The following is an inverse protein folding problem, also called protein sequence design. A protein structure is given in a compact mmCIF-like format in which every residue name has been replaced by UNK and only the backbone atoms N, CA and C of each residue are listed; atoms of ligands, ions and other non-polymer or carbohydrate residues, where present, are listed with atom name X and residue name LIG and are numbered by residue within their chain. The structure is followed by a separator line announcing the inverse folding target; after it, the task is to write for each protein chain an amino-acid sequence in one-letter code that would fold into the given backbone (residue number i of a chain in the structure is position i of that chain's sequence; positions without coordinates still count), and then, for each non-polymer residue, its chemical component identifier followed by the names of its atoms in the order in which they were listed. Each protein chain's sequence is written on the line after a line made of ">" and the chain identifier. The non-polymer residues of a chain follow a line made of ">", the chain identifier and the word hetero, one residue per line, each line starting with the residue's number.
data_IF_535369625333
#
_entry.id   IF_535369625333
#
_cell.length_a   1.000
_cell.length_b   1.000
_cell.length_c   1.000
_cell.angle_alpha   90.00
_cell.angle_beta   90.00
_cell.angle_gamma   90.00
#
_symmetry.space_group_name_H-M   'P 1'
#
loop_
_entity.id
_entity.type
_entity.pdbx_description
1 polymer ?
#
# COMPACT_ATOMS: atom_id res chain seq x y z
N UNK A 1 27.52 3.66 -7.96
CA UNK A 1 27.57 3.94 -6.41
C UNK A 1 26.15 3.13 -5.91
N UNK A 2 25.80 2.43 -5.37
CA UNK A 2 24.15 1.86 -5.37
C UNK A 2 24.56 1.62 -3.61
N UNK A 3 23.95 2.46 -3.07
CA UNK A 3 23.31 2.73 -2.04
C UNK A 3 23.14 1.12 -1.38
N UNK A 4 23.37 0.09 -0.71
CA UNK A 4 22.29 -1.21 -0.62
C UNK A 4 21.85 -0.58 0.78
N UNK A 5 20.79 0.28 0.91
CA UNK A 5 19.67 0.52 2.07
C UNK A 5 18.85 -0.92 2.80
N UNK A 6 19.51 -1.90 2.43
CA UNK A 6 18.69 -3.12 3.46
C UNK A 6 19.64 -2.91 4.44
N UNK A 7 18.88 -2.52 5.86
CA UNK A 7 18.89 -3.10 7.13
C UNK A 7 19.17 -4.48 7.20
N UNK A 8 20.65 -5.17 7.48
CA UNK A 8 20.78 -6.27 8.22
C UNK A 8 20.17 -7.00 8.46
N UNK A 9 19.33 -8.58 8.93
CA UNK A 9 18.53 -9.08 10.01
C UNK A 9 19.50 -8.60 11.24
N UNK A 10 20.99 -8.68 11.34
CA UNK A 10 21.32 -8.27 12.39
C UNK A 10 21.23 -6.60 13.17
N UNK A 11 21.09 -5.90 12.28
CA UNK A 11 20.30 -4.25 12.19
C UNK A 11 18.80 -4.27 13.13
N UNK A 12 18.08 -5.24 12.83
CA UNK A 12 16.47 -5.32 13.49
C UNK A 12 16.79 -6.22 14.81
N UNK A 13 17.51 -7.22 15.32
CA UNK A 13 17.89 -7.39 15.88
C UNK A 13 18.38 -6.23 17.59
N UNK A 14 18.59 -5.58 17.02
CA UNK A 14 19.27 -4.13 17.93
C UNK A 14 18.23 -3.24 18.11
N UNK A 15 17.12 -3.39 17.54
CA UNK A 15 16.16 -3.04 17.52
C UNK A 15 15.25 -3.47 18.30
N UNK A 16 15.22 -4.83 18.92
CA UNK A 16 14.42 -5.23 19.63
C UNK A 16 14.95 -4.93 21.25
N UNK A 17 15.89 -4.48 22.13
CA UNK A 17 16.15 -3.55 23.02
C UNK A 17 15.28 -2.21 23.38
N UNK A 18 14.33 -2.37 24.46
CA UNK A 18 13.76 -1.14 24.32
C UNK A 18 14.60 0.11 25.18
N UNK A 19 14.96 1.14 24.41
CA UNK A 19 15.63 2.37 25.03
C UNK A 19 15.27 2.50 26.05
N UNK A 20 16.22 2.80 27.35
CA UNK A 20 16.01 3.71 28.25
C UNK A 20 14.74 4.88 27.89
N UNK A 21 13.91 5.35 28.83
CA UNK A 21 12.93 6.65 27.95
C UNK A 21 14.09 7.67 27.20
N UNK A 22 13.45 7.88 26.59
CA UNK A 22 14.55 9.47 25.62
C UNK A 22 14.15 10.32 26.87
N UNK A 23 15.59 10.90 27.42
CA UNK A 23 15.51 11.72 28.59
C UNK A 23 15.21 13.20 27.36
N UNK A 24 13.95 13.77 28.25
CA UNK A 24 13.85 14.82 27.46
C UNK A 24 15.20 15.86 27.05
N UNK A 25 15.07 16.06 25.51
CA UNK A 25 15.98 16.79 25.24
C UNK A 25 16.41 17.87 25.73
N UNK A 26 17.63 17.75 26.74
CA UNK A 26 18.29 18.94 27.04
C UNK A 26 17.89 20.22 26.66
N UNK A 27 16.92 21.05 27.76
CA UNK A 27 16.53 22.38 26.59
C UNK A 27 15.57 22.94 26.54
N UNK A 28 14.39 21.32 25.74
CA UNK A 28 12.98 21.37 25.48
C UNK A 28 12.47 22.15 26.21
N UNK A 29 11.94 23.42 26.40
CA UNK A 29 11.62 23.75 27.32
C UNK A 29 10.11 23.81 27.66
N UNK A 30 9.57 23.21 26.57
CA UNK A 30 8.19 22.66 27.35
C UNK A 30 7.91 21.47 26.53
N UNK A 31 7.42 20.11 27.63
CA UNK A 31 6.73 19.60 27.09
C UNK A 31 5.75 18.93 27.97
N UNK A 32 4.56 19.78 27.65
CA UNK A 32 3.41 19.63 29.00
C UNK A 32 2.72 17.94 29.23
N UNK A 33 2.66 17.26 30.34
CA UNK A 33 2.43 16.00 30.15
C UNK A 33 1.80 15.59 29.35
N UNK A 34 0.67 16.15 29.12
CA UNK A 34 -0.69 15.62 28.46
C UNK A 34 -0.81 15.57 26.86
N UNK A 35 0.54 16.75 26.47
CA UNK A 35 1.59 16.31 25.03
C UNK A 35 2.04 15.07 25.04
N UNK A 36 2.96 15.02 25.81
CA UNK A 36 3.79 13.88 25.72
C UNK A 36 2.69 12.33 26.25
N UNK A 37 1.62 12.12 26.57
CA UNK A 37 0.41 11.46 26.98
C UNK A 37 -0.12 10.71 25.70
N UNK A 38 -0.79 12.10 25.11
CA UNK A 38 -1.27 11.97 23.62
C UNK A 38 -0.39 11.36 22.72
N UNK A 39 1.20 11.88 22.56
CA UNK A 39 2.01 10.85 22.02
C UNK A 39 1.91 9.66 22.11
N UNK A 40 2.09 9.08 23.18
CA UNK A 40 2.40 7.34 24.07
C UNK A 40 1.24 6.96 23.23
N UNK A 41 -0.42 7.67 23.57
CA UNK A 41 -2.00 6.81 23.27
C UNK A 41 -1.29 6.75 21.48
N UNK A 42 -1.06 7.49 20.97
CA UNK A 42 -1.10 7.61 19.65
C UNK A 42 -0.26 6.15 19.24
N UNK A 43 1.11 6.24 20.31
CA UNK A 43 2.10 5.25 19.60
C UNK A 43 1.69 3.23 19.96
N UNK A 44 1.02 3.51 21.20
CA UNK A 44 0.37 2.45 21.75
C UNK A 44 -0.80 1.93 20.79
N UNK A 45 -1.60 2.37 20.38
CA UNK A 45 -2.52 2.44 19.15
C UNK A 45 -2.15 2.02 17.95
N UNK A 46 -0.53 1.69 17.59
CA UNK A 46 -0.06 0.81 16.73
C UNK A 46 -0.33 -0.28 16.44
N UNK A 47 -0.50 -0.82 18.23
CA UNK A 47 0.22 -2.04 18.42
C UNK A 47 -1.11 -2.92 18.00
N UNK A 48 -2.25 -2.37 18.71
CA UNK A 48 -3.54 -3.10 18.12
C UNK A 48 -3.74 -3.22 16.08
N UNK A 49 -2.75 -2.22 15.58
CA UNK A 49 -3.15 -1.84 13.86
C UNK A 49 -2.22 -3.24 13.78
N UNK A 50 -0.78 -3.07 14.18
CA UNK A 50 0.33 -4.48 13.63
C UNK A 50 -0.51 -6.06 14.07
N UNK A 51 -1.55 -6.16 15.48
CA UNK A 51 -1.47 -7.05 15.32
C UNK A 51 -3.11 -7.61 14.83
N UNK A 52 -3.99 -6.77 14.00
CA UNK A 52 -4.54 -6.99 13.03
C UNK A 52 -4.02 -7.77 11.40
N UNK A 53 -2.69 -7.17 11.62
CA UNK A 53 -2.38 -6.99 10.22
C UNK A 53 -1.81 -8.53 10.37
N UNK A 54 -1.11 -8.85 11.76
CA UNK A 54 -0.53 -9.89 12.24
C UNK A 54 -1.34 -11.36 11.99
N UNK A 55 -2.77 -11.19 12.01
CA UNK A 55 -3.74 -12.15 12.20
C UNK A 55 -4.09 -12.24 10.72
N UNK A 56 -4.21 -11.13 9.78
CA UNK A 56 -4.46 -11.14 8.13
C UNK A 56 -3.06 -11.55 7.50
N UNK A 57 -1.77 -12.02 7.97
CA UNK A 57 -0.87 -12.06 7.31
C UNK A 57 -1.04 -13.45 6.28
N UNK A 58 -1.84 -14.15 5.76
CA UNK A 58 -1.90 -14.83 4.95
C UNK A 58 -3.15 -14.60 4.19
N UNK A 59 -3.49 -13.95 4.52
CA UNK A 59 -4.33 -12.70 3.11
C UNK A 59 -3.29 -11.93 2.43
N UNK A 60 -2.56 -11.08 3.16
CA UNK A 60 -1.81 -10.23 2.80
C UNK A 60 -0.98 -10.54 1.85
N UNK A 61 0.14 -12.07 2.33
CA UNK A 61 0.74 -13.09 1.25
C UNK A 61 0.02 -13.27 -0.02
N UNK A 62 -1.03 -13.96 0.70
CA UNK A 62 -2.12 -14.20 -0.58
C UNK A 62 -1.95 -13.28 -2.12
N UNK A 63 -2.67 -11.84 -1.32
CA UNK A 63 -2.41 -10.28 -1.79
C UNK A 63 -1.34 -10.54 -3.25
N UNK A 64 0.13 -10.66 -2.55
CA UNK A 64 0.92 -10.64 -3.17
C UNK A 64 1.24 -11.74 -4.55
N UNK A 65 1.16 -12.63 -3.97
CA UNK A 65 1.38 -14.17 -5.22
C UNK A 65 0.38 -13.61 -5.83
N UNK A 66 -0.73 -13.33 -6.06
CA UNK A 66 -2.04 -13.22 -6.86
C UNK A 66 -1.32 -11.79 -7.52
N UNK A 67 -1.01 -11.05 -7.03
CA UNK A 67 -0.67 -9.66 -8.13
C UNK A 67 0.43 -9.91 -8.76
N UNK A 68 1.23 -10.52 -8.17
CA UNK A 68 2.43 -10.96 -8.82
C UNK A 68 2.15 -11.75 -10.37
N UNK A 69 1.34 -12.95 -10.09
CA UNK A 69 0.99 -13.95 -11.13
C UNK A 69 0.05 -12.90 -12.01
N UNK A 70 -0.73 -12.70 -12.05
CA UNK A 70 -1.68 -11.37 -12.42
C UNK A 70 -0.32 -10.52 -13.38
N UNK A 71 0.31 -9.57 -13.05
CA UNK A 71 0.79 -8.98 -13.42
C UNK A 71 2.01 -9.15 -14.35
N UNK A 72 2.44 -10.70 -14.29
CA UNK A 72 3.26 -11.52 -15.12
C UNK A 72 2.35 -11.95 -16.62
N UNK A 73 1.32 -12.03 -16.36
CA UNK A 73 0.05 -12.51 -17.30
C UNK A 73 0.04 -11.09 -18.57
N UNK A 74 0.68 -10.05 -18.07
CA UNK A 74 0.06 -8.68 -18.61
C UNK A 74 -1.24 -7.79 -17.81
N UNK A 75 -1.70 -8.14 -16.57
CA UNK A 75 -2.33 -7.38 -16.44
C UNK A 75 -2.17 -6.49 -15.50
N UNK A 76 -2.45 -5.14 -14.76
CA UNK A 76 -2.34 -4.27 -14.17
C UNK A 76 -2.94 -3.58 -12.89
N UNK A 77 -2.22 -3.64 -11.99
CA UNK A 77 -2.93 -2.40 -10.90
C UNK A 77 -3.68 -0.98 -10.56
N UNK A 78 -4.74 -0.54 -10.43
CA UNK A 78 -5.43 0.50 -10.21
C UNK A 78 -5.48 0.55 -8.60
N UNK A 79 -4.95 1.37 -8.25
CA UNK A 79 -4.95 1.90 -6.88
C UNK A 79 -5.75 2.81 -6.79
N UNK A 80 -6.33 3.33 -5.39
CA UNK A 80 -7.02 4.67 -5.33
C UNK A 80 -7.37 4.32 -3.81
N UNK A 81 -7.16 6.29 -3.16
CA UNK A 81 -7.93 5.91 -1.81
C UNK A 81 -7.89 7.81 -1.35
N UNK A 82 -8.11 8.88 -0.29
CA UNK A 82 -8.07 9.45 -0.49
C UNK A 82 -7.64 10.74 0.45
N UNK A 83 -6.90 11.86 0.77
CA UNK A 83 -5.70 11.97 1.39
C UNK A 83 -4.36 11.43 1.32
N UNK A 84 -4.36 11.07 3.29
CA UNK A 84 -3.41 10.27 3.11
C UNK A 84 -3.40 8.70 2.53
N UNK A 85 -4.62 8.59 2.35
CA UNK A 85 -4.58 7.10 1.60
C UNK A 85 -4.39 7.22 0.02
N UNK A 86 -4.66 8.05 -0.13
CA UNK A 86 -4.06 8.32 -1.50
C UNK A 86 -2.91 8.62 -1.30
N UNK A 87 -2.14 9.00 -0.71
CA UNK A 87 -0.38 9.28 -1.26
C UNK A 87 0.00 7.44 -0.73
N UNK A 88 -0.79 7.11 -0.26
CA UNK A 88 -0.31 5.53 0.25
C UNK A 88 -0.23 4.31 -1.00
N UNK A 89 -1.67 5.15 -2.33
CA UNK A 89 -2.15 4.39 -3.16
C UNK A 89 -1.10 4.83 -4.35
N UNK A 90 -0.55 5.96 -4.88
CA UNK A 90 0.82 6.65 -5.32
C UNK A 90 1.66 5.51 -4.61
N UNK A 91 2.19 5.08 -3.65
CA UNK A 91 3.09 4.69 -2.72
C UNK A 91 3.68 3.23 -3.39
N UNK A 92 2.76 2.39 -3.46
CA UNK A 92 2.14 0.98 -3.94
C UNK A 92 2.46 1.40 -5.70
N UNK A 93 1.90 2.21 -6.45
CA UNK A 93 2.02 2.02 -7.59
C UNK A 93 3.55 2.46 -8.04
N UNK A 94 4.15 3.27 -7.13
CA UNK A 94 5.77 3.73 -7.58
C UNK A 94 6.58 2.33 -6.91
N UNK A 95 6.38 1.70 -6.31
CA UNK A 95 6.73 0.33 -5.51
C UNK A 95 6.70 -0.37 -6.86
N UNK A 96 5.49 -0.99 -7.53
CA UNK A 96 5.38 -1.60 -8.36
C UNK A 96 5.72 -1.27 -9.99
N UNK A 97 6.04 -0.17 -10.50
CA UNK A 97 6.79 0.50 -11.37
C UNK A 97 8.25 0.44 -11.52
N UNK A 98 8.69 0.99 -10.34
CA UNK A 98 10.07 0.70 -10.00
C UNK A 98 10.21 -0.15 -9.45
N UNK A 99 10.57 -0.44 -7.93
CA UNK A 99 11.13 -1.90 -7.44
C UNK A 99 11.20 -1.36 -5.84
N UNK A 100 10.64 -1.79 -5.18
CA UNK A 100 10.72 -2.07 -3.84
C UNK A 100 11.84 -2.89 -3.20
N UNK A 101 12.57 -3.78 -3.06
CA UNK A 101 13.68 -4.03 -2.62
C UNK A 101 14.53 -4.36 -3.71
N UNK A 102 14.28 -5.92 -4.15
CA UNK A 102 15.46 -6.14 -5.46
C UNK A 102 15.38 -5.52 -6.72
N UNK A 103 16.38 -5.70 -7.18
CA UNK A 103 15.83 -5.73 -8.81
C UNK A 103 15.02 -5.89 -9.39
N UNK A 104 14.43 -5.61 -10.14
CA UNK A 104 13.53 -6.55 -11.09
C UNK A 104 12.69 -5.89 -12.03
N UNK A 105 12.40 -6.45 -13.13
CA UNK A 105 11.46 -5.94 -14.28
C UNK A 105 10.12 -5.20 -13.79
N UNK A 106 9.93 -3.69 -14.06
CA UNK A 106 8.82 -2.92 -13.84
C UNK A 106 7.74 -3.60 -13.99
N UNK A 107 6.29 -3.12 -13.17
CA UNK A 107 5.19 -3.90 -13.69
C UNK A 107 4.08 -2.41 -13.70
N UNK A 108 2.58 -2.77 -14.38
CA UNK A 108 1.79 -1.49 -14.98
C UNK A 108 1.12 -1.86 -13.66
N UNK A 109 1.01 -0.18 -12.60
CA UNK A 109 0.27 0.63 -12.11
C UNK A 109 0.20 1.45 -12.12
N UNK A 110 -1.20 2.24 -11.53
CA UNK A 110 -1.79 3.43 -12.02
C UNK A 110 -2.32 3.64 -10.78
N UNK A 111 -1.94 4.95 -9.63
CA UNK A 111 -2.69 5.73 -8.87
C UNK A 111 -3.90 6.47 -9.44
N UNK A 112 -4.95 6.33 -9.37
CA UNK A 112 -6.06 6.91 -9.85
C UNK A 112 -6.18 8.59 -9.22
N UNK A 113 -5.80 9.06 -8.60
CA UNK A 113 -5.45 10.40 -7.90
C UNK A 113 -4.58 11.38 -8.42
N UNK A 114 -3.19 10.76 -8.99
CA UNK A 114 -2.17 11.25 -9.36
C UNK A 114 -1.81 12.30 -10.71
N UNK A 115 -3.28 12.08 -11.89
CA UNK A 115 -3.55 12.95 -12.47
C UNK A 115 -4.36 13.90 -12.31
N UNK A 116 -3.88 15.28 -12.15
CA UNK A 116 -4.32 16.31 -11.54
C UNK A 116 -5.44 16.34 -12.37
N UNK A 117 -5.52 16.72 -13.61
CA UNK A 117 -6.61 16.96 -14.90
C UNK A 117 -7.88 16.21 -15.01
N UNK A 118 -7.54 15.02 -14.69
CA UNK A 118 -8.55 14.10 -15.07
C UNK A 118 -9.13 14.18 -13.58
N UNK A 119 -8.18 14.28 -12.19
CA UNK A 119 -9.30 14.52 -11.01
C UNK A 119 -10.03 15.87 -10.51
N UNK A 120 -9.28 16.64 -11.30
CA UNK A 120 -10.54 17.87 -11.39
C UNK A 120 -11.42 18.25 -12.21
N UNK A 121 -10.90 17.68 -13.32
CA UNK A 121 -12.32 17.80 -14.90
C UNK A 121 -13.31 16.67 -14.28
N UNK A 122 -12.96 15.28 -13.21
CA UNK A 122 -13.92 14.68 -13.49
C UNK A 122 -14.78 15.40 -12.46
N UNK A 123 -13.95 15.68 -11.30
CA UNK A 123 -14.53 16.14 -9.99
C UNK A 123 -15.58 17.62 -10.11
N UNK A 124 -15.49 18.28 -11.20
CA UNK A 124 -15.97 19.35 -11.67
C UNK A 124 -17.43 19.38 -12.33
N UNK A 125 -17.27 18.41 -13.31
CA UNK A 125 -18.22 17.89 -14.66
C UNK A 125 -18.82 16.87 -13.91
N UNK A 126 -18.92 15.68 -13.22
CA UNK A 126 -19.86 14.77 -12.84
C UNK A 126 -19.74 14.52 -11.57
N UNK A 127 -19.05 15.22 -10.34
CA UNK A 127 -19.07 15.37 -8.79
C UNK A 127 -18.01 14.21 -8.51
N UNK A 128 -17.35 15.15 -7.16
CA UNK A 128 -16.17 14.38 -6.55
C UNK A 128 -16.42 12.42 -6.54
N UNK A 129 -17.39 12.09 -6.10
CA UNK A 129 -18.20 10.69 -5.70
C UNK A 129 -17.59 9.97 -7.16
N UNK A 130 -17.77 10.35 -8.39
CA UNK A 130 -17.92 9.67 -9.25
C UNK A 130 -15.71 9.90 -9.86
N UNK A 131 -15.20 10.56 -8.73
CA UNK A 131 -13.80 10.90 -9.58
C UNK A 131 -12.86 9.50 -10.14
N UNK A 132 -12.98 8.29 -8.90
CA UNK A 132 -12.58 7.18 -9.52
C UNK A 132 -13.35 6.17 -10.03
N UNK A 133 -14.61 5.97 -9.74
CA UNK A 133 -15.22 5.17 -10.67
C UNK A 133 -15.05 5.25 -12.15
N UNK A 134 -15.40 6.79 -12.78
CA UNK A 134 -14.58 6.79 -14.41
C UNK A 134 -13.61 6.85 -14.96
N UNK A 135 -12.28 6.97 -14.09
CA UNK A 135 -11.00 6.05 -14.35
C UNK A 135 -10.71 4.34 -14.15
N UNK A 136 -11.67 4.31 -13.30
CA UNK A 136 -11.81 2.44 -13.65
C UNK A 136 -12.38 1.85 -14.80
N UNK A 137 -13.55 2.82 -14.92
CA UNK A 137 -14.17 2.42 -16.64
C UNK A 137 -13.54 2.60 -17.57
N UNK A 138 -12.17 3.96 -17.40
CA UNK A 138 -11.51 3.65 -18.51
C UNK A 138 -10.03 3.01 -18.49
N UNK A 139 -9.70 2.61 -17.80
CA UNK A 139 -8.77 2.06 -17.92
C UNK A 139 -8.50 0.54 -17.61
N UNK A 140 -9.70 0.32 -16.75
CA UNK A 140 -9.73 -1.22 -16.38
C UNK A 140 -10.51 -1.93 -17.11
N UNK A 141 -9.42 -3.30 -17.23
CA UNK A 141 -9.65 -4.15 -17.86
C UNK A 141 -9.67 -5.88 -17.34
N UNK A 142 -10.77 -6.48 -17.58
CA UNK A 142 -10.71 -8.02 -16.62
C UNK A 142 -9.91 -8.68 -16.04
N UNK A 143 -9.78 -8.86 -15.22
CA UNK A 143 -8.38 -9.67 -14.78
C UNK A 143 -7.48 -8.63 -14.21
N UNK A 144 -7.83 -7.40 -14.53
CA UNK A 144 -6.49 -6.19 -13.48
C UNK A 144 -7.56 -6.17 -11.99
N UNK A 145 -6.52 -5.98 -10.49
CA UNK A 145 -6.87 -5.45 -9.84
C UNK A 145 -7.38 -3.93 -9.30
N UNK A 146 -7.81 -3.82 -8.78
CA UNK A 146 -8.10 -2.89 -8.48
C UNK A 146 -8.21 -2.54 -6.70
N UNK A 147 -7.42 -1.98 -6.31
CA UNK A 147 -6.97 -1.54 -4.93
C UNK A 147 -7.55 -0.19 -4.24
N UNK A 148 -8.27 -0.16 -3.28
CA UNK A 148 -8.99 0.86 -3.26
C UNK A 148 -8.65 1.29 -0.99
N UNK A 149 -8.41 2.12 -0.85
CA UNK A 149 -7.62 2.66 0.70
C UNK A 149 -8.33 3.43 1.46
N UNK A 150 -9.14 2.77 2.37
CA UNK A 150 -10.14 4.18 3.45
C UNK A 150 -10.25 3.67 4.83
N UNK A 151 -9.66 4.48 5.95
CA UNK A 151 -9.61 4.47 6.95
C UNK A 151 -11.08 4.29 7.83
N UNK A 152 -12.17 4.69 7.21
CA UNK A 152 -13.18 5.00 7.23
C UNK A 152 -14.39 3.99 6.79
N UNK A 153 -13.64 3.13 5.30
CA UNK A 153 -14.56 2.39 5.08
C UNK A 153 -15.58 2.77 3.95
N UNK A 154 -16.03 4.17 4.00
CA UNK A 154 -17.37 5.10 3.92
C UNK A 154 -17.02 5.66 2.45
N UNK A 155 -16.46 5.77 2.26
CA UNK A 155 -15.70 7.21 1.43
C UNK A 155 -17.08 7.50 -0.20
N UNK A 156 -17.45 7.28 -0.63
CA UNK A 156 -18.91 7.90 -1.64
C UNK A 156 -18.14 7.40 -2.82
N UNK A 157 -16.62 8.13 -3.43
CA UNK A 157 -16.12 8.16 -4.34
C UNK A 157 -15.16 6.34 -4.66
N UNK A 158 -14.32 5.79 -3.35
CA UNK A 158 -14.28 4.80 -3.11
C UNK A 158 -15.17 3.41 -3.73
N UNK A 159 -16.64 3.85 -2.77
CA UNK A 159 -17.73 2.63 -3.03
C UNK A 159 -18.44 2.37 -4.41
N UNK A 160 -17.95 3.75 -5.67
CA UNK A 160 -18.91 3.62 -6.34
C UNK A 160 -17.82 3.17 -7.79
N UNK A 161 -16.15 3.48 -7.06
CA UNK A 161 -14.60 2.84 -7.67
C UNK A 161 -15.19 1.14 -7.26
N UNK A 162 -15.26 1.01 -6.49
CA UNK A 162 -15.29 -0.90 -6.48
C UNK A 162 -16.75 -1.05 -7.48
N UNK A 163 -17.96 -0.87 -7.38
CA UNK A 163 -18.82 -1.05 -8.51
C UNK A 163 -18.83 -0.76 -9.85
N UNK A 164 -17.44 -0.01 -10.01
CA UNK A 164 -17.10 -0.07 -11.36
C UNK A 164 -16.23 -1.21 -11.81
N UNK A 165 -15.22 -1.38 -10.96
CA UNK A 165 -14.90 -2.34 -11.22
C UNK A 165 -15.00 -3.82 -10.89
N UNK A 166 -16.19 -3.95 -10.18
CA UNK A 166 -17.04 -5.28 -10.60
C UNK A 166 -17.70 -5.61 -12.09
N UNK A 167 -18.17 -4.68 -12.31
CA UNK A 167 -18.88 -4.42 -13.99
C UNK A 167 -17.98 -4.99 -14.85
N UNK A 168 -16.77 -4.90 -14.53
CA UNK A 168 -15.21 -4.71 -15.71
C UNK A 168 -14.86 -6.10 -15.38
N UNK A 169 -15.21 -6.88 -13.99
CA UNK A 169 -14.89 -8.18 -13.95
C UNK A 169 -13.09 -8.24 -13.32
N UNK A 170 -13.28 -7.22 -12.56
CA UNK A 170 -11.75 -6.75 -12.39
C UNK A 170 -12.11 -7.43 -10.72
N UNK A 171 -10.92 -7.90 -9.83
CA UNK A 171 -10.24 -8.36 -9.19
C UNK A 171 -10.54 -7.06 -8.29
N UNK A 172 -11.11 -6.47 -6.56
CA UNK A 172 -11.18 -5.49 -5.66
C UNK A 172 -10.75 -5.99 -4.44
N UNK A 173 -10.05 -5.30 -4.15
CA UNK A 173 -9.17 -5.18 -2.68
C UNK A 173 -9.46 -3.90 -1.90
N UNK A 174 -9.68 -4.23 -0.69
CA UNK A 174 -10.29 -2.63 0.06
C UNK A 174 -9.19 -3.03 1.68
N UNK A 175 -8.16 -1.92 1.64
CA UNK A 175 -7.37 -1.85 2.86
C UNK A 175 -8.21 -0.94 3.30
N UNK A 176 -9.12 -0.78 5.06
CA UNK A 176 -9.75 -0.46 5.92
C UNK A 176 -9.43 0.15 7.26
N UNK A 177 -10.24 0.82 7.86
CA UNK A 177 -9.87 0.74 9.09
C UNK A 177 -11.19 -0.24 9.76
N UNK A 178 -11.41 0.01 10.81
CA UNK A 178 -11.90 -1.35 11.81
C UNK A 178 -13.76 -1.73 11.36
N UNK A 179 -13.59 -3.09 11.08
CA UNK A 179 -15.11 -3.38 10.10
C UNK A 179 -15.81 -3.72 11.50
N UNK A 180 -17.29 -3.93 10.98
CA UNK A 180 -17.55 -4.00 9.50
C UNK A 180 -17.76 -2.57 8.52
N UNK A 181 -17.42 -2.42 6.92
CA UNK A 181 -17.71 -1.22 6.78
C UNK A 181 -18.42 -1.46 5.24
N UNK A 182 -18.83 -0.46 5.07
CA UNK A 182 -19.46 -0.71 3.29
C UNK A 182 -18.48 -0.99 2.18
N UNK A 183 -17.10 -0.28 2.41
CA UNK A 183 -16.09 -0.73 1.40
C UNK A 183 -16.08 -2.33 1.64
N UNK A 184 -15.21 -2.75 2.75
CA UNK A 184 -15.09 -3.97 2.90
C UNK A 184 -15.91 -4.81 2.71
N UNK A 185 -17.12 -4.91 2.98
CA UNK A 185 -18.49 -5.54 2.05
C UNK A 185 -18.25 -5.82 0.77
N UNK A 186 -17.90 -4.30 -0.13
CA UNK A 186 -18.32 -4.45 -1.46
C UNK A 186 -16.99 -4.54 -2.70
N UNK A 187 -16.18 -5.36 -1.53
CA UNK A 187 -14.82 -5.71 -2.37
C UNK A 187 -14.71 -7.24 -2.28
N UNK A 188 -13.97 -7.61 -2.98
CA UNK A 188 -14.20 -9.39 -3.13
C UNK A 188 -13.35 -9.66 -1.96
N UNK A 189 -12.10 -8.89 -1.71
CA UNK A 189 -11.35 -9.29 0.00
C UNK A 189 -10.96 -7.95 0.41
N UNK A 190 -11.38 -8.13 1.63
CA UNK A 190 -10.85 -6.51 2.72
C UNK A 190 -9.78 -7.13 3.37
N UNK A 191 -8.59 -6.21 4.09
CA UNK A 191 -7.84 -6.04 4.99
C UNK A 191 -8.22 -4.81 5.75
N UNK A 192 -8.79 -5.04 7.28
CA UNK A 192 -9.04 -4.72 8.28
C UNK A 192 -8.60 -3.87 9.06
N UNK A 193 -7.56 -2.88 9.46
CA UNK A 193 -6.77 -2.42 10.85
C UNK A 193 -7.81 -2.22 11.81
N UNK A 194 -8.01 -2.40 12.81
CA UNK A 194 -8.08 -2.31 14.30
C UNK A 194 -7.43 -1.34 14.84
N UNK A 195 -7.38 0.09 14.53
CA UNK A 195 -7.04 1.37 15.25
C UNK A 195 -8.37 2.42 14.69
N UNK A 196 -7.69 3.80 15.54
CA UNK A 196 -7.89 4.84 14.60
C UNK A 196 -7.77 5.35 13.55
N UNK A 197 -7.58 6.26 12.82
CA UNK A 197 -8.08 6.91 11.67
C UNK A 197 -6.66 6.93 11.12
N UNK A 198 -5.73 7.17 12.18
CA UNK A 198 -4.25 7.90 12.04
C UNK A 198 -3.46 6.60 12.19
N UNK A 199 -3.69 5.73 13.06
CA UNK A 199 -3.37 4.58 12.62
C UNK A 199 -3.51 3.35 12.00
N UNK A 200 -4.87 3.63 11.67
CA UNK A 200 -5.00 2.37 10.37
C UNK A 200 -4.53 2.74 8.95
N UNK A 201 -3.79 3.90 9.14
CA UNK A 201 -3.19 4.65 7.86
C UNK A 201 -1.78 4.16 7.65
N UNK A 202 -1.58 4.53 8.84
CA UNK A 202 0.05 3.78 9.23
C UNK A 202 -0.14 2.63 9.25
N UNK A 203 -0.95 1.52 9.35
CA UNK A 203 -1.21 0.25 9.02
C UNK A 203 -1.61 -0.57 7.29
N UNK A 204 -2.17 0.39 6.80
CA UNK A 204 -2.08 0.65 5.05
C UNK A 204 -0.71 0.70 5.07
N UNK A 205 0.00 1.24 5.24
CA UNK A 205 1.67 1.65 4.77
C UNK A 205 2.22 0.55 5.20
N UNK A 206 2.28 -0.15 5.94
CA UNK A 206 2.35 -1.78 6.56
C UNK A 206 1.98 -2.89 5.91
N UNK A 207 0.68 -2.86 5.59
CA UNK A 207 0.36 -3.70 4.86
C UNK A 207 0.62 -4.09 3.38
N UNK A 208 0.68 -2.23 2.71
CA UNK A 208 1.57 -2.36 1.58
C UNK A 208 2.73 -3.10 1.63
N UNK A 209 3.58 -2.58 1.97
CA UNK A 209 5.09 -3.21 2.28
C UNK A 209 5.02 -4.73 2.48
N UNK A 210 3.77 -5.26 3.38
CA UNK A 210 4.14 -6.60 3.44
C UNK A 210 3.49 -7.39 2.04
N UNK A 211 2.62 -6.78 1.38
CA UNK A 211 2.22 -7.52 -0.40
C UNK A 211 3.60 -6.95 -0.93
N UNK A 212 4.39 -5.77 -0.99
CA UNK A 212 5.18 -5.60 -1.90
C UNK A 212 6.37 -6.78 -1.21
N UNK A 213 6.61 -7.00 -0.35
CA UNK A 213 7.42 -8.53 -0.04
C UNK A 213 7.19 -9.81 -0.62
N UNK A 214 5.95 -10.21 -0.67
CA UNK A 214 5.35 -11.06 -0.68
C UNK A 214 5.15 -11.12 -2.46
N UNK A 215 4.99 -10.38 -2.92
CA UNK A 215 4.96 -9.85 -4.50
C UNK A 215 6.28 -10.29 -5.37
N UNK A 216 7.38 -9.51 -4.72
CA UNK A 216 8.57 -9.89 -5.10
C UNK A 216 9.49 -10.88 -4.62
N UNK A 217 8.85 -11.65 -3.58
CA UNK A 217 9.35 -13.09 -3.33
C UNK A 217 8.80 -13.85 -4.90
N UNK A 218 7.50 -13.39 -5.19
CA UNK A 218 6.85 -14.34 -5.53
C UNK A 218 7.35 -14.14 -7.23
N UNK A 219 7.62 -12.63 -7.69
CA UNK A 219 8.59 -12.45 -8.89
C UNK A 219 10.24 -12.93 -9.37
N UNK A 220 10.52 -13.37 -8.08
CA UNK A 220 12.28 -14.02 -8.14
C UNK A 220 12.25 -15.57 -8.57
N UNK A 221 10.57 -16.15 -8.00
CA UNK A 221 10.16 -17.73 -8.24
C UNK A 221 10.10 -17.45 -10.09
N UNK A 222 10.36 -16.51 -10.79
CA UNK A 222 9.35 -16.71 -12.13
C UNK A 222 10.40 -15.99 -13.06
N UNK A 223 11.45 -15.27 -12.08
CA UNK A 223 12.47 -14.98 -13.15
C UNK A 223 13.87 -16.10 -13.08
N UNK A 224 14.41 -16.53 -14.41
CA UNK A 224 15.51 -17.14 -14.12
C UNK A 224 16.65 -16.47 -13.23
N UNK A 225 17.59 -17.05 -12.69
CA UNK A 225 18.85 -16.58 -12.18
C UNK A 225 19.69 -15.75 -13.36
N UNK A 226 19.72 -14.39 -13.23
CA UNK A 226 20.16 -14.51 -14.68
C UNK A 226 21.97 -14.95 -15.05
N UNK A 227 22.13 -15.69 -16.16
CA UNK A 227 23.60 -16.34 -16.68
C UNK A 227 24.09 -14.95 -15.74
N UNK A 228 25.43 -15.69 -15.73
CA UNK A 228 26.80 -14.80 -15.17
C UNK A 228 27.67 -14.40 -16.69
N UNK A 229 27.51 -12.76 -16.71
CA UNK A 229 27.57 -12.14 -17.46
C UNK A 229 28.50 -12.71 -17.87
N UNK A 230 29.10 -13.05 -19.49
CA UNK A 230 30.12 -12.93 -20.12
C UNK A 230 30.47 -11.11 -20.40
N UNK A 231 31.68 -11.55 -19.22
CA UNK A 231 32.92 -10.88 -19.69
C UNK A 231 33.37 -10.48 -20.75
N UNK A 232 32.75 -10.13 -21.96
CA UNK A 232 33.94 -9.79 -23.40
C UNK A 232 33.52 -8.56 -23.95
N UNK A 233 34.61 -8.07 -23.53
CA UNK A 233 35.25 -7.25 -25.24
C UNK A 233 34.84 -5.80 -25.03
N UNK A 234 35.63 -5.04 -24.45
CA UNK A 234 36.82 -4.29 -24.92
C UNK A 234 36.76 -3.54 -26.11
N UNK A 235 37.12 -2.23 -26.10
CA UNK A 235 37.45 -1.28 -26.45
C UNK A 235 36.55 -0.69 -27.86
N UNK A 236 36.91 1.21 -28.28
CA UNK A 236 38.20 1.75 -27.95
C UNK A 236 37.82 2.98 -26.58
#
# INVERSE_FOLDING_TARGET
>A
MTAESTLRETDLRALATPPALPALIPGATFVDPASADAVRLHLDNVLPALESLRNQSGRLAAWGVELAQRLLRGHRLLAAGNGGSAAEAQHLTAELVGRFDSERVPFSAISLHAESSAVTAIANDYGFDDVFARQVRAHGRSGDVLVLLSTSGKSPNLLRAADAAARLNMTTWALTGCGPNPLADACDEAVMIDALNANAQEGHLIALHAVCRAFDLEIARHTPTPFPSMVQGGRP
#
